data_IF_147477830188
#
_entry.id   IF_147477830188
#
_cell.length_a   1.000
_cell.length_b   1.000
_cell.length_c   1.000
_cell.angle_alpha   90.00
_cell.angle_beta   90.00
_cell.angle_gamma   90.00
#
_symmetry.space_group_name_H-M   'P 1'
#
loop_
_entity.id
_entity.type
_entity.pdbx_description
1 polymer ?
#
# COMPACT_ATOMS: atom_id res chain seq x y z
N UNK A 1 -0.35 14.63 9.91
CA UNK A 1 0.53 15.23 8.99
C UNK A 1 0.25 15.34 7.34
N UNK A 2 0.01 16.59 6.52
CA UNK A 2 -0.48 16.43 5.16
C UNK A 2 0.83 15.66 4.14
N UNK A 3 0.86 15.27 3.67
CA UNK A 3 1.19 14.47 2.18
C UNK A 3 2.27 15.82 1.82
N UNK A 4 3.04 15.68 0.62
CA UNK A 4 3.16 17.01 -0.07
C UNK A 4 2.99 16.55 -1.37
N UNK A 5 2.42 17.83 -1.86
CA UNK A 5 1.48 17.91 -2.62
C UNK A 5 2.08 17.52 -4.00
N UNK A 6 3.25 17.53 -4.24
CA UNK A 6 4.06 16.92 -5.24
C UNK A 6 4.72 15.16 -5.35
N UNK A 7 4.46 15.12 -4.18
CA UNK A 7 4.43 13.11 -3.81
C UNK A 7 2.90 12.85 -4.50
N UNK A 8 1.70 13.56 -3.05
CA UNK A 8 0.87 13.59 -3.99
C UNK A 8 0.61 12.99 -5.55
N UNK A 9 1.08 13.98 -6.18
CA UNK A 9 0.67 14.29 -7.97
C UNK A 9 1.32 12.85 -8.48
N UNK A 10 2.70 12.55 -7.80
CA UNK A 10 3.24 11.80 -8.63
C UNK A 10 2.97 10.26 -8.06
N UNK A 11 1.89 9.99 -7.11
CA UNK A 11 0.90 9.01 -6.65
C UNK A 11 0.19 8.55 -7.07
N UNK A 12 -0.29 9.81 -7.26
CA UNK A 12 -1.73 9.63 -8.55
C UNK A 12 -1.14 9.21 -9.78
N UNK A 13 -0.10 9.40 -10.46
CA UNK A 13 0.63 9.23 -11.66
C UNK A 13 1.18 7.49 -11.32
N UNK A 14 1.00 6.81 -10.39
CA UNK A 14 1.34 5.81 -10.04
C UNK A 14 -0.14 4.89 -10.38
N UNK A 15 -1.04 5.63 -10.19
CA UNK A 15 -1.97 5.11 -9.82
C UNK A 15 -2.95 5.00 -8.91
N UNK A 16 -2.81 5.71 -7.85
CA UNK A 16 -3.26 5.84 -6.30
C UNK A 16 -4.43 6.86 -6.44
N UNK A 17 -5.30 7.05 -6.01
CA UNK A 17 -6.68 7.73 -5.75
C UNK A 17 -6.79 7.91 -4.31
N UNK A 18 -7.38 9.15 -4.43
CA UNK A 18 -7.91 9.67 -3.02
C UNK A 18 -9.05 9.04 -2.92
N UNK A 19 -9.79 8.18 -1.82
CA UNK A 19 -10.60 7.77 -0.92
C UNK A 19 -11.50 8.64 -0.36
N UNK A 20 -12.66 8.50 -0.03
CA UNK A 20 -13.36 9.32 0.94
C UNK A 20 -12.64 10.11 2.24
N UNK A 21 -12.02 9.18 2.82
CA UNK A 21 -11.44 9.08 4.49
C UNK A 21 -10.40 10.24 3.77
N UNK A 22 -9.66 10.25 2.86
CA UNK A 22 -8.37 11.27 2.87
C UNK A 22 -6.99 10.40 2.26
N UNK A 23 -7.17 9.31 2.45
CA UNK A 23 -6.44 8.41 2.22
C UNK A 23 -6.05 7.98 0.27
N UNK A 24 -4.52 8.38 -0.09
CA UNK A 24 -4.69 7.86 -1.24
C UNK A 24 -4.40 6.09 -1.19
N UNK A 25 -4.91 5.85 -1.94
CA UNK A 25 -5.02 3.80 -2.15
C UNK A 25 -4.65 3.89 -3.57
N UNK A 26 -4.17 2.59 -3.56
CA UNK A 26 -3.80 2.12 -5.12
C UNK A 26 -4.20 0.59 -4.80
N UNK A 27 -5.26 -0.02 -5.10
CA UNK A 27 -5.63 -1.26 -5.24
C UNK A 27 -4.72 -1.95 -6.45
N UNK A 28 -4.13 -2.83 -6.10
CA UNK A 28 -2.91 -3.72 -6.74
C UNK A 28 -3.56 -5.32 -7.52
N UNK A 29 -4.86 -4.98 -7.58
CA UNK A 29 -5.56 -5.92 -8.49
C UNK A 29 -5.44 -5.84 -9.82
N UNK A 30 -5.03 -6.55 -10.29
CA UNK A 30 -5.10 -7.35 -12.07
C UNK A 30 -5.43 -8.60 -12.27
N UNK A 31 -6.49 -8.96 -12.59
CA UNK A 31 -7.11 -10.29 -13.02
C UNK A 31 -7.52 -11.10 -12.54
N UNK A 32 -7.35 -12.40 -11.96
CA UNK A 32 -7.85 -13.67 -11.04
C UNK A 32 -7.52 -13.42 -10.02
N UNK A 33 -7.02 -12.60 -9.48
CA UNK A 33 -6.57 -12.22 -8.10
C UNK A 33 -7.85 -13.09 -7.25
N UNK A 34 -7.85 -13.72 -6.30
CA UNK A 34 -8.69 -14.26 -5.07
C UNK A 34 -8.91 -13.22 -4.41
N UNK A 35 -8.21 -12.55 -4.37
CA UNK A 35 -7.61 -11.28 -2.95
C UNK A 35 -7.44 -10.03 -3.74
N UNK A 36 -8.08 -9.16 -3.21
CA UNK A 36 -7.69 -7.62 -3.59
C UNK A 36 -7.04 -6.75 -2.96
N UNK A 37 -5.72 -6.31 -3.43
CA UNK A 37 -4.62 -6.51 -1.92
C UNK A 37 -4.48 -4.51 -2.55
N UNK A 38 -4.66 -4.11 -1.64
CA UNK A 38 -4.82 -2.82 -1.46
C UNK A 38 -3.22 -2.24 -0.87
N UNK A 39 -2.60 -0.95 -1.07
CA UNK A 39 -1.92 0.05 -0.60
C UNK A 39 -2.43 1.57 -0.19
N UNK A 40 -2.08 1.93 0.70
CA UNK A 40 -2.64 2.89 1.30
C UNK A 40 -1.68 4.27 1.79
N UNK A 41 -1.49 5.25 2.15
CA UNK A 41 -0.97 6.30 2.94
C UNK A 41 -1.29 6.90 4.31
N UNK A 42 -0.60 6.40 5.56
CA UNK A 42 -1.40 6.64 6.68
C UNK A 42 -0.29 7.37 7.24
N UNK A 43 -0.27 8.49 8.07
CA UNK A 43 1.01 8.66 8.67
C UNK A 43 2.02 9.22 8.23
N UNK A 44 2.09 8.99 6.81
CA UNK A 44 3.60 9.10 5.70
C UNK A 44 3.88 7.74 5.95
N UNK A 45 3.34 6.85 6.24
CA UNK A 45 3.82 5.21 5.86
C UNK A 45 2.88 4.59 5.31
N UNK A 46 3.48 3.95 4.38
CA UNK A 46 2.67 2.88 3.52
C UNK A 46 2.57 1.75 4.39
N UNK A 47 0.87 1.47 4.07
CA UNK A 47 0.11 0.41 4.72
C UNK A 47 -0.04 -0.48 3.68
N UNK A 48 0.14 -1.77 3.78
CA UNK A 48 -0.95 -2.86 3.07
C UNK A 48 -1.77 -3.52 3.81
N UNK A 49 -2.84 -4.27 2.84
CA UNK A 49 -3.97 -4.70 3.46
C UNK A 49 -4.72 -5.73 2.04
N UNK A 50 -5.33 -6.90 2.58
CA UNK A 50 -5.71 -7.91 1.79
C UNK A 50 -6.91 -8.39 2.17
N UNK A 51 -7.84 -7.75 1.11
CA UNK A 51 -9.73 -7.88 1.37
C UNK A 51 -9.94 -9.81 0.74
N UNK A 52 -10.33 -10.06 1.55
CA UNK A 52 -11.20 -11.59 1.57
C UNK A 52 -12.37 -11.40 1.44
N UNK A 53 -13.42 -12.74 1.12
CA UNK A 53 -15.05 -12.62 1.10
C UNK A 53 -15.54 -12.17 2.34
N UNK A 54 -14.23 -12.43 3.25
CA UNK A 54 -14.78 -12.44 4.92
C UNK A 54 -14.68 -11.29 5.50
N UNK A 55 -13.47 -10.20 5.39
CA UNK A 55 -13.10 -9.50 6.00
C UNK A 55 -11.93 -8.98 5.37
N UNK A 56 -10.85 -8.06 6.51
CA UNK A 56 -9.60 -7.17 5.48
C UNK A 56 -8.90 -7.63 6.64
N UNK A 57 -7.77 -8.13 5.91
CA UNK A 57 -6.78 -8.20 7.07
C UNK A 57 -5.02 -7.63 6.57
N UNK A 58 -4.86 -6.91 7.82
CA UNK A 58 -3.22 -6.18 7.30
C UNK A 58 -2.10 -6.49 7.20
N UNK A 59 -1.41 -6.77 6.03
CA UNK A 59 -0.01 -7.66 5.83
C UNK A 59 1.45 -6.71 5.64
N UNK A 60 1.80 -7.35 6.06
CA UNK A 60 3.59 -6.82 6.04
C UNK A 60 3.94 -6.61 4.79
N UNK A 61 5.00 -5.83 4.29
CA UNK A 61 5.52 -5.71 3.18
C UNK A 61 6.58 -6.93 2.76
N UNK A 62 6.95 -7.83 4.25
CA UNK A 62 7.91 -9.04 3.99
C UNK A 62 6.67 -10.49 2.88
N UNK A 63 5.33 -10.03 3.49
CA UNK A 63 4.24 -11.00 3.16
C UNK A 63 4.20 -10.82 1.10
N UNK A 64 3.95 -9.28 0.94
CA UNK A 64 4.16 -8.85 -0.55
C UNK A 64 5.31 -9.69 -1.22
N UNK A 65 6.68 -9.44 -0.67
CA UNK A 65 7.64 -9.89 -1.34
C UNK A 65 7.65 -11.78 -1.37
N UNK A 66 7.27 -12.08 -0.15
CA UNK A 66 8.12 -13.40 0.24
C UNK A 66 6.80 -14.13 0.24
N UNK A 67 5.63 -14.16 0.28
CA UNK A 67 4.72 -14.78 0.14
C UNK A 67 4.21 -15.37 -1.36
N UNK A 68 4.63 -16.43 -2.08
CA UNK A 68 4.57 -17.12 -3.43
C UNK A 68 2.91 -17.34 -3.71
N UNK A 69 2.05 -17.57 -2.61
CA UNK A 69 1.08 -18.85 -2.80
C UNK A 69 -0.33 -17.70 -2.61
N UNK A 70 -0.04 -16.81 -1.91
CA UNK A 70 -1.42 -15.69 -2.35
C UNK A 70 -0.95 -14.31 -2.86
N UNK A 71 -0.18 -14.35 -3.44
CA UNK A 71 -0.02 -12.43 -3.91
C UNK A 71 0.55 -12.79 -5.51
N UNK A 72 -0.50 -12.34 -6.25
CA UNK A 72 -0.14 -12.43 -7.92
C UNK A 72 1.69 -11.88 -7.99
N UNK A 73 2.39 -12.16 -8.75
CA UNK A 73 3.66 -11.65 -9.22
C UNK A 73 3.71 -10.27 -9.65
N UNK A 74 2.53 -10.08 -10.36
CA UNK A 74 1.75 -8.68 -10.64
C UNK A 74 1.73 -7.80 -9.83
N UNK A 75 0.85 -8.22 -8.49
CA UNK A 75 1.05 -7.15 -7.65
C UNK A 75 2.49 -6.86 -6.46
N UNK A 76 3.26 -8.03 -6.81
CA UNK A 76 4.61 -7.85 -6.57
C UNK A 76 5.40 -6.78 -6.49
N UNK A 77 5.40 -7.33 -8.48
CA UNK A 77 6.16 -6.42 -9.19
C UNK A 77 5.77 -4.97 -9.44
N UNK A 78 3.99 -4.74 -9.10
CA UNK A 78 3.96 -3.49 -9.29
C UNK A 78 4.14 -2.73 -8.13
N UNK A 79 4.13 -3.12 -6.81
CA UNK A 79 5.04 -2.52 -6.03
C UNK A 79 6.22 -1.64 -5.75
N UNK A 80 7.09 -3.03 -6.43
CA UNK A 80 8.62 -2.71 -6.78
C UNK A 80 8.84 -1.69 -7.78
N UNK A 81 8.23 -1.75 -8.46
CA UNK A 81 7.90 -0.29 -9.64
C UNK A 81 7.85 0.29 -8.55
N UNK A 82 6.83 0.80 -8.10
CA UNK A 82 6.41 1.84 -7.11
C UNK A 82 7.19 2.41 -6.13
N UNK A 83 8.24 1.72 -5.27
CA UNK A 83 9.21 1.91 -4.51
C UNK A 83 10.23 2.48 -5.07
N UNK A 84 10.69 1.44 -6.59
CA UNK A 84 11.89 2.27 -7.23
C UNK A 84 11.79 3.62 -7.67
N UNK A 85 10.74 3.96 -7.90
CA UNK A 85 10.29 5.04 -8.79
C UNK A 85 10.22 6.75 -7.99
N UNK A 86 9.44 5.86 -6.60
CA UNK A 86 10.43 6.88 -5.05
C UNK A 86 11.56 7.05 -5.08
N UNK A 87 12.24 6.10 -5.15
CA UNK A 87 13.51 6.02 -4.58
C UNK A 87 14.43 6.71 -5.45
N UNK A 88 14.22 6.15 -6.72
CA UNK A 88 14.77 7.59 -7.97
C UNK A 88 14.34 8.67 -8.69
N UNK A 89 13.54 9.05 -7.04
CA UNK A 89 12.78 10.61 -6.98
C UNK A 89 13.42 11.29 -5.64
N UNK A 90 14.11 10.34 -5.19
CA UNK A 90 14.73 10.99 -3.99
C UNK A 90 13.92 11.01 -2.84
N UNK A 91 12.40 10.33 -2.69
CA UNK A 91 11.70 10.64 -1.97
C UNK A 91 12.14 9.01 -0.49
N UNK A 92 11.97 8.99 0.50
CA UNK A 92 12.54 7.64 1.67
C UNK A 92 11.09 6.86 1.71
N UNK A 93 10.78 5.93 1.28
CA UNK A 93 9.89 4.70 1.63
C UNK A 93 9.81 4.30 2.25
N UNK A 94 8.87 4.35 3.44
CA UNK A 94 8.88 3.88 4.97
C UNK A 94 7.29 3.18 4.99
N UNK A 95 7.74 1.94 5.18
CA UNK A 95 6.47 0.87 5.26
C UNK A 95 5.98 0.38 6.70
N UNK A 96 4.94 0.41 6.82
CA UNK A 96 4.35 -0.25 8.36
C UNK A 96 4.39 -1.83 8.27
N UNK A 97 5.49 -2.47 9.19
CA UNK A 97 6.29 -3.40 9.70
C UNK A 97 4.39 -4.24 10.23
N UNK A 98 3.45 -3.20 10.81
CA UNK A 98 2.51 -4.28 11.20
C UNK A 98 1.72 -3.09 11.88
N UNK A 99 0.48 -2.68 11.60
CA UNK A 99 -0.29 -1.79 12.69
C UNK A 99 -0.58 -2.88 13.56
N UNK A 100 0.10 -1.58 15.00
CA UNK A 100 0.06 -1.62 15.93
C UNK A 100 -1.14 -0.94 16.70
N UNK A 101 -2.33 -1.64 16.65
CA UNK A 101 -3.50 -0.75 17.00
C UNK A 101 -3.01 0.06 17.76
N UNK A 102 -3.43 1.87 17.89
CA UNK A 102 -3.13 2.65 18.83
C UNK A 102 -3.79 1.75 19.81
N UNK A 103 -3.57 1.33 20.75
CA UNK A 103 -4.33 1.39 22.22
C UNK A 103 -4.43 2.98 22.62
N UNK A 104 -5.80 3.40 22.48
CA UNK A 104 -6.21 4.71 23.06
C UNK A 104 -6.59 4.09 24.45
N UNK A 105 -5.01 4.73 25.33
CA UNK A 105 -5.43 4.83 26.84
C UNK A 105 -6.62 5.44 26.97
N UNK A 106 -7.49 5.16 27.18
CA UNK A 106 -9.12 6.55 28.12
C UNK A 106 -8.24 6.99 29.32
#
# INVERSE_FOLDING_TARGET
MSIDKNLEKFLETQGFKRENDGYLVLSLRKGSDRHQTEVWIENGLFCFGKHFMSGFDYINESEIIGNHNDLSTNTKTHWLSIKKNLLDKGYEVRVADKFTGLEVKK
#
